data_IF_294487446608
#
_entry.id   IF_294487446608
#
_cell.length_a   1.000
_cell.length_b   1.000
_cell.length_c   1.000
_cell.angle_alpha   90.00
_cell.angle_beta   90.00
_cell.angle_gamma   90.00
#
_symmetry.space_group_name_H-M   'P 1'
#
loop_
_entity.id
_entity.type
_entity.pdbx_description
1 polymer ?
#
# COMPACT_ATOMS: atom_id res chain seq x y z
N UNK A 1 -26.14 -26.07 6.56
CA UNK A 1 -24.94 -25.73 5.95
C UNK A 1 -23.98 -25.62 7.47
N UNK A 2 -23.14 -26.83 7.31
CA UNK A 2 -21.85 -26.81 8.00
C UNK A 2 -20.78 -25.33 7.93
N UNK A 3 -20.70 -24.69 8.69
CA UNK A 3 -19.16 -23.98 8.86
C UNK A 3 -18.27 -24.04 8.69
N UNK A 4 -17.61 -24.31 7.80
CA UNK A 4 -16.50 -25.05 7.52
C UNK A 4 -15.51 -23.66 8.50
N UNK A 5 -15.00 -24.67 9.83
CA UNK A 5 -14.00 -24.13 10.47
C UNK A 5 -12.55 -24.07 10.77
N UNK A 6 -12.16 -24.66 9.29
CA UNK A 6 -10.78 -24.48 8.67
C UNK A 6 -10.23 -23.71 7.31
N UNK A 7 -9.53 -22.90 7.90
CA UNK A 7 -9.17 -22.43 6.40
C UNK A 7 -8.80 -22.61 4.97
N UNK A 8 -7.73 -23.65 5.35
CA UNK A 8 -7.58 -24.40 4.13
C UNK A 8 -8.67 -25.17 3.44
N UNK A 9 -9.54 -25.48 4.16
CA UNK A 9 -11.14 -26.09 3.20
C UNK A 9 -11.59 -24.97 2.89
N UNK A 10 -11.80 -23.92 3.17
CA UNK A 10 -12.55 -22.84 2.77
C UNK A 10 -11.35 -22.15 1.41
N UNK A 11 -10.31 -21.54 1.57
CA UNK A 11 -9.13 -21.78 0.23
C UNK A 11 -9.56 -23.20 -0.75
N UNK A 12 -9.73 -24.03 -0.72
CA UNK A 12 -10.02 -25.43 -1.22
C UNK A 12 -10.97 -25.11 -2.20
N UNK A 13 -11.99 -24.98 -1.28
CA UNK A 13 -13.65 -24.56 -2.07
C UNK A 13 -13.89 -23.43 -3.01
N UNK A 14 -13.23 -22.15 -2.17
CA UNK A 14 -13.03 -21.34 -3.48
C UNK A 14 -12.07 -21.49 -4.79
N UNK A 15 -11.02 -22.23 -4.29
CA UNK A 15 -10.31 -22.38 -5.45
C UNK A 15 -10.90 -23.66 -6.38
N UNK A 16 -11.77 -24.53 -6.22
CA UNK A 16 -12.69 -25.37 -6.95
C UNK A 16 -13.89 -25.11 -7.65
N UNK A 17 -14.25 -23.55 -6.41
CA UNK A 17 -15.60 -23.14 -7.67
C UNK A 17 -14.32 -22.40 -8.95
N UNK A 18 -13.91 -21.62 -8.44
CA UNK A 18 -13.08 -20.98 -9.48
C UNK A 18 -12.70 -22.01 -10.97
N UNK A 19 -11.88 -22.91 -10.73
CA UNK A 19 -11.82 -24.21 -11.02
C UNK A 19 -12.84 -24.39 -12.15
N UNK A 20 -14.26 -24.78 -11.37
CA UNK A 20 -15.54 -25.13 -11.75
C UNK A 20 -15.69 -24.21 -13.06
N UNK A 21 -16.48 -22.53 -12.77
CA UNK A 21 -16.24 -21.77 -13.33
C UNK A 21 -15.41 -21.64 -14.71
N UNK A 22 -14.35 -21.73 -14.88
CA UNK A 22 -13.58 -21.67 -16.00
C UNK A 22 -13.48 -22.96 -16.62
N UNK A 23 -14.10 -24.01 -16.36
CA UNK A 23 -14.14 -24.82 -16.91
C UNK A 23 -15.12 -24.91 -17.81
N UNK A 24 -16.00 -24.05 -17.00
CA UNK A 24 -17.48 -24.26 -17.50
C UNK A 24 -17.50 -22.75 -18.83
N UNK A 25 -16.68 -21.82 -18.70
CA UNK A 25 -16.87 -20.68 -19.57
C UNK A 25 -15.51 -20.93 -20.04
N UNK A 26 -15.47 -21.55 -21.50
CA UNK A 26 -14.30 -21.54 -22.36
C UNK A 26 -14.48 -20.60 -23.37
N UNK A 27 -13.97 -20.03 -24.37
CA UNK A 27 -12.36 -19.59 -23.48
C UNK A 27 -12.52 -18.36 -22.79
N UNK A 28 -11.64 -18.31 -21.52
CA UNK A 28 -11.20 -17.84 -20.50
C UNK A 28 -9.58 -17.18 -20.94
N UNK A 29 -9.18 -16.34 -20.27
CA UNK A 29 -7.84 -15.02 -20.22
C UNK A 29 -7.69 -14.86 -18.27
N UNK A 30 -6.58 -15.78 -17.85
CA UNK A 30 -6.62 -15.15 -16.74
C UNK A 30 -5.28 -14.54 -16.26
N UNK A 31 -5.18 -13.29 -16.03
CA UNK A 31 -3.90 -12.30 -15.56
C UNK A 31 -3.88 -12.56 -14.63
N UNK A 32 -2.52 -13.32 -14.28
CA UNK A 32 -1.51 -12.54 -13.11
C UNK A 32 -0.74 -11.27 -12.97
N UNK A 33 -1.09 -9.96 -12.41
CA UNK A 33 -0.69 -9.09 -12.78
C UNK A 33 0.13 -9.23 -11.31
N UNK A 34 1.87 -8.24 -11.60
CA UNK A 34 2.51 -8.41 -10.54
C UNK A 34 3.03 -9.33 -9.85
N UNK A 35 3.62 -10.69 -10.61
CA UNK A 35 3.72 -11.70 -9.69
C UNK A 35 5.06 -11.60 -9.45
N UNK A 36 5.46 -11.84 -8.07
CA UNK A 36 6.71 -11.73 -7.15
C UNK A 36 7.92 -12.98 -7.23
N UNK A 37 6.67 -14.52 -6.89
CA UNK A 37 7.44 -15.55 -6.89
C UNK A 37 6.57 -16.43 -7.71
N UNK A 38 6.75 -16.86 -9.09
CA UNK A 38 6.08 -18.14 -9.26
C UNK A 38 5.30 -19.17 -8.23
N UNK A 39 5.72 -19.59 -7.20
CA UNK A 39 5.60 -20.11 -6.25
C UNK A 39 4.43 -19.57 -5.50
N UNK A 40 4.49 -18.32 -5.34
CA UNK A 40 3.21 -17.54 -4.64
C UNK A 40 1.93 -18.04 -5.44
N UNK A 41 1.70 -18.24 -7.08
CA UNK A 41 0.28 -18.80 -7.48
C UNK A 41 0.46 -19.83 -7.56
N UNK A 42 1.31 -20.91 -7.31
CA UNK A 42 1.83 -22.35 -7.85
C UNK A 42 0.52 -22.89 -7.29
N UNK A 43 0.16 -23.00 -6.53
CA UNK A 43 -1.31 -23.61 -6.14
C UNK A 43 -2.28 -23.08 -6.74
N UNK A 44 -2.41 -22.18 -7.19
CA UNK A 44 -4.15 -21.19 -8.31
C UNK A 44 -3.69 -21.54 -9.52
N UNK A 45 -2.70 -22.52 -10.26
CA UNK A 45 -1.91 -21.79 -11.12
C UNK A 45 -2.77 -22.73 -12.31
N UNK A 46 -3.75 -22.49 -13.70
CA UNK A 46 -4.48 -23.19 -14.49
C UNK A 46 -3.58 -24.62 -15.03
N UNK A 47 -3.04 -25.23 -14.67
CA UNK A 47 -1.88 -25.65 -15.34
C UNK A 47 -2.31 -27.19 -16.14
N UNK A 48 -3.93 -27.60 -16.10
CA UNK A 48 -4.41 -28.48 -16.85
C UNK A 48 -5.57 -28.31 -17.55
N UNK A 49 -6.42 -28.69 -18.68
CA UNK A 49 -7.14 -28.18 -19.46
C UNK A 49 -8.12 -29.06 -18.83
N UNK A 50 -8.01 -30.33 -18.59
CA UNK A 50 -8.77 -31.22 -18.22
C UNK A 50 -9.91 -30.95 -16.92
N UNK A 51 -8.87 -30.74 -15.94
CA UNK A 51 -9.15 -29.33 -14.44
C UNK A 51 -9.84 -28.20 -15.20
N UNK A 52 -9.22 -26.96 -15.63
CA UNK A 52 -9.62 -26.08 -15.71
C UNK A 52 -10.25 -25.74 -16.60
N UNK A 53 -10.27 -26.59 -17.72
CA UNK A 53 -11.09 -25.47 -19.14
C UNK A 53 -10.22 -25.29 -20.01
N UNK A 54 -10.13 -24.94 -21.13
CA UNK A 54 -9.75 -24.19 -22.33
C UNK A 54 -9.52 -22.89 -21.75
N UNK A 55 -8.16 -22.14 -21.66
CA UNK A 55 -8.32 -20.81 -21.85
C UNK A 55 -7.00 -20.32 -21.65
N UNK A 56 -6.50 -18.95 -21.61
CA UNK A 56 -4.97 -18.45 -21.73
C UNK A 56 -4.43 -17.56 -20.46
N UNK A 57 -3.31 -17.85 -20.06
CA UNK A 57 -2.61 -17.03 -18.82
C UNK A 57 -1.83 -16.11 -19.46
N UNK A 58 -1.69 -14.51 -18.83
CA UNK A 58 -0.71 -13.65 -19.10
C UNK A 58 -0.28 -13.34 -17.60
N UNK A 59 1.21 -13.81 -17.63
CA UNK A 59 1.56 -13.21 -16.36
C UNK A 59 2.70 -11.96 -16.41
N UNK A 60 2.33 -10.98 -15.82
CA UNK A 60 3.43 -9.60 -15.55
C UNK A 60 4.23 -10.22 -14.31
N UNK A 61 5.62 -9.78 -14.58
CA UNK A 61 6.47 -9.81 -13.34
C UNK A 61 7.90 -9.28 -13.85
N UNK A 62 8.62 -9.13 -12.62
CA UNK A 62 10.00 -8.15 -12.81
C UNK A 62 11.15 -9.47 -12.59
N UNK A 63 10.69 -10.61 -12.29
CA UNK A 63 11.33 -11.78 -12.23
C UNK A 63 12.04 -12.46 -13.57
N UNK A 64 13.29 -12.21 -14.54
CA UNK A 64 13.42 -13.10 -15.51
C UNK A 64 13.42 -14.16 -15.64
N UNK A 65 13.78 -14.98 -14.48
CA UNK A 65 14.01 -16.23 -14.30
C UNK A 65 13.00 -16.71 -14.22
N UNK A 66 11.50 -16.06 -14.17
CA UNK A 66 10.28 -17.06 -14.31
C UNK A 66 10.06 -17.52 -15.86
N UNK A 67 11.08 -17.50 -16.98
CA UNK A 67 10.59 -17.97 -18.54
C UNK A 67 11.57 -19.49 -18.15
N UNK A 68 12.73 -19.76 -16.85
CA UNK A 68 12.69 -21.33 -16.97
C UNK A 68 12.09 -21.99 -15.74
N UNK A 69 10.61 -21.74 -15.96
CA UNK A 69 9.58 -22.36 -15.16
C UNK A 69 8.51 -23.52 -16.31
N UNK A 70 8.34 -24.49 -16.32
CA UNK A 70 7.69 -25.79 -16.89
C UNK A 70 6.49 -24.79 -17.28
N UNK A 71 5.93 -24.33 -16.98
CA UNK A 71 4.93 -24.01 -17.32
C UNK A 71 4.67 -22.51 -17.77
N UNK A 72 5.74 -22.01 -18.45
CA UNK A 72 5.73 -21.18 -18.95
C UNK A 72 5.98 -21.46 -20.69
N UNK A 73 5.10 -20.77 -21.23
CA UNK A 73 5.67 -21.22 -22.96
C UNK A 73 5.82 -20.29 -23.64
N UNK A 74 6.14 -18.89 -23.26
CA UNK A 74 6.24 -17.56 -24.12
C UNK A 74 6.48 -16.47 -23.58
N UNK A 75 7.80 -15.72 -23.48
CA UNK A 75 7.87 -14.62 -22.28
C UNK A 75 8.09 -13.69 -23.35
N UNK A 76 7.10 -12.29 -23.35
CA UNK A 76 7.48 -11.06 -24.17
C UNK A 76 8.60 -10.08 -23.08
N UNK A 77 9.65 -9.93 -23.28
CA UNK A 77 10.25 -8.87 -22.72
C UNK A 77 9.96 -7.51 -23.26
N UNK A 78 9.41 -6.99 -22.02
CA UNK A 78 9.00 -5.24 -22.27
C UNK A 78 9.55 -4.72 -22.14
N UNK A 79 10.71 -4.11 -23.01
CA UNK A 79 12.23 -3.04 -22.46
C UNK A 79 11.69 -1.68 -22.88
N UNK A 80 12.71 -0.61 -22.61
CA UNK A 80 12.44 0.60 -22.50
C UNK A 80 12.06 1.08 -24.36
N UNK A 81 11.54 2.84 -23.71
CA UNK A 81 10.62 3.27 -24.87
C UNK A 81 12.11 3.83 -25.85
N UNK A 82 11.63 3.53 -27.21
CA UNK A 82 12.58 4.16 -27.91
C UNK A 82 12.33 5.82 -28.13
N UNK A 83 13.26 6.42 -28.49
CA UNK A 83 13.20 8.16 -28.79
C UNK A 83 12.42 8.51 -29.45
N UNK A 84 12.14 7.92 -30.50
CA UNK A 84 10.55 8.54 -30.92
C UNK A 84 9.37 7.92 -30.55
N UNK A 85 9.12 7.00 -29.30
CA UNK A 85 8.22 6.39 -28.84
C UNK A 85 8.43 7.76 -27.41
N UNK A 86 9.37 7.98 -26.77
CA UNK A 86 8.96 9.02 -25.71
C UNK A 86 8.49 10.35 -26.37
N UNK A 87 9.15 10.64 -28.03
CA UNK A 87 8.60 11.87 -28.10
C UNK A 87 6.83 11.55 -28.51
N UNK A 88 6.35 10.46 -29.01
CA UNK A 88 4.95 10.47 -29.03
C UNK A 88 3.92 10.13 -27.89
N UNK A 89 5.17 9.79 -26.92
CA UNK A 89 4.19 10.03 -25.67
C UNK A 89 4.01 11.23 -24.96
N UNK A 90 4.95 11.75 -25.00
CA UNK A 90 5.35 13.03 -24.72
C UNK A 90 4.38 14.57 -25.28
N UNK A 91 3.88 14.02 -26.48
CA UNK A 91 3.30 14.64 -27.50
C UNK A 91 1.89 14.75 -27.08
N UNK A 92 1.67 13.28 -27.03
CA UNK A 92 0.24 13.33 -26.65
C UNK A 92 -0.08 13.67 -25.24
N UNK A 93 0.67 13.62 -24.26
CA UNK A 93 0.27 14.13 -23.01
C UNK A 93 0.15 15.65 -22.81
N UNK A 94 1.14 16.09 -23.45
CA UNK A 94 1.56 17.90 -23.83
C UNK A 94 0.13 18.22 -24.36
N UNK A 95 -0.24 17.98 -25.49
CA UNK A 95 -1.44 18.52 -26.62
C UNK A 95 -3.16 18.41 -25.69
N UNK A 96 -3.71 18.90 -25.04
CA UNK A 96 -4.93 18.68 -25.25
C UNK A 96 -5.83 18.85 -26.19
N UNK A 97 -6.88 17.94 -25.86
CA UNK A 97 -8.05 17.47 -26.92
C UNK A 97 -8.19 18.70 -27.44
N UNK A 98 -8.04 19.12 -28.80
CA UNK A 98 -8.21 20.57 -29.74
C UNK A 98 -6.99 21.22 -29.81
N UNK A 99 -6.04 21.25 -29.19
CA UNK A 99 -4.45 22.11 -29.28
C UNK A 99 -3.81 21.85 -30.93
N UNK A 100 -3.27 22.79 -31.86
CA UNK A 100 -2.40 22.35 -32.36
C UNK A 100 -1.08 21.44 -32.31
N UNK A 101 -1.06 21.05 -33.16
CA UNK A 101 0.44 19.96 -33.31
C UNK A 101 1.43 21.00 -32.85
N UNK A 102 2.61 20.53 -32.09
CA UNK A 102 4.14 20.58 -32.16
C UNK A 102 4.74 21.22 -33.73
N UNK A 103 4.98 22.39 -33.17
CA UNK A 103 5.76 22.55 -34.68
C UNK A 103 7.61 21.91 -34.66
N UNK A 104 7.78 21.70 -35.19
CA UNK A 104 9.58 20.95 -35.96
C UNK A 104 10.23 21.73 -35.19
N UNK A 105 10.57 22.51 -34.30
CA UNK A 105 11.28 22.99 -33.46
C UNK A 105 10.55 23.01 -32.05
N UNK A 106 9.71 23.15 -31.79
CA UNK A 106 9.52 22.37 -30.53
C UNK A 106 9.39 20.96 -30.65
N UNK A 107 9.12 19.87 -31.41
CA UNK A 107 9.75 18.68 -31.39
C UNK A 107 11.26 18.86 -30.97
N UNK A 108 12.35 19.12 -31.73
CA UNK A 108 13.41 18.76 -31.11
C UNK A 108 13.65 19.59 -30.22
N UNK A 109 13.52 20.40 -29.39
CA UNK A 109 13.58 21.09 -28.21
C UNK A 109 12.98 19.95 -27.00
N UNK A 110 12.21 19.13 -27.41
CA UNK A 110 11.20 18.17 -26.61
C UNK A 110 12.29 17.01 -26.83
N UNK A 111 12.87 16.50 -27.53
CA UNK A 111 13.87 15.43 -27.78
C UNK A 111 15.19 15.85 -27.21
N UNK A 112 15.75 16.99 -27.62
CA UNK A 112 16.87 17.66 -26.26
C UNK A 112 16.36 17.11 -24.84
N UNK A 113 15.26 17.72 -24.52
CA UNK A 113 14.58 17.48 -23.04
C UNK A 113 14.48 16.27 -22.72
N UNK A 114 14.27 15.17 -23.56
CA UNK A 114 13.77 13.48 -23.14
C UNK A 114 14.76 13.12 -23.01
N UNK A 115 15.92 13.08 -23.19
CA UNK A 115 17.81 12.79 -23.30
C UNK A 115 18.09 12.73 -21.68
N UNK A 116 17.49 13.65 -21.12
CA UNK A 116 17.51 13.77 -19.52
C UNK A 116 16.59 12.81 -18.73
N UNK A 117 15.44 12.39 -19.11
CA UNK A 117 14.40 11.57 -18.35
C UNK A 117 14.52 10.07 -19.30
N UNK A 118 14.44 9.18 -17.94
CA UNK A 118 14.63 7.94 -18.29
C UNK A 118 13.64 7.46 -19.51
N UNK A 119 13.80 6.59 -19.92
CA UNK A 119 12.92 5.96 -21.23
C UNK A 119 11.89 4.80 -20.74
N UNK A 120 11.53 5.17 -19.59
CA UNK A 120 10.22 4.50 -19.38
C UNK A 120 9.07 5.11 -19.11
N UNK A 121 7.77 4.78 -19.56
CA UNK A 121 6.98 5.44 -20.01
C UNK A 121 6.04 6.30 -18.91
N UNK A 122 6.75 5.24 -16.96
CA UNK A 122 5.49 6.13 -16.39
C UNK A 122 7.00 7.18 -15.63
N UNK A 123 7.96 7.59 -15.88
CA UNK A 123 8.82 8.45 -15.63
C UNK A 123 8.84 9.95 -16.94
N UNK A 124 8.32 9.12 -18.24
CA UNK A 124 8.25 10.28 -19.35
C UNK A 124 6.35 11.04 -19.04
N UNK A 125 5.81 10.03 -18.54
CA UNK A 125 4.14 10.49 -17.86
C UNK A 125 4.43 11.31 -16.98
N UNK A 126 5.09 11.25 -15.69
CA UNK A 126 5.18 12.34 -14.43
C UNK A 126 5.76 13.50 -15.18
N UNK A 127 7.08 13.76 -15.65
CA UNK A 127 7.84 14.97 -16.29
C UNK A 127 6.91 15.60 -17.02
N UNK A 128 6.30 14.75 -17.79
CA UNK A 128 5.85 15.67 -19.12
C UNK A 128 4.14 16.34 -18.40
N UNK A 129 3.46 15.34 -17.34
CA UNK A 129 2.39 16.18 -16.38
C UNK A 129 2.64 17.39 -15.64
N UNK A 130 4.19 17.43 -15.13
CA UNK A 130 4.61 18.21 -14.26
C UNK A 130 4.85 19.62 -15.80
N UNK A 131 5.89 19.34 -16.16
CA UNK A 131 5.45 20.45 -17.56
C UNK A 131 4.61 21.40 -17.92
N UNK A 132 3.21 20.51 -18.30
CA UNK A 132 2.30 20.77 -18.81
C UNK A 132 1.79 21.79 -17.06
N UNK A 133 1.55 20.91 -16.42
CA UNK A 133 1.13 21.68 -14.94
C UNK A 133 1.94 22.86 -14.52
N UNK A 134 2.74 23.01 -15.05
CA UNK A 134 4.12 24.24 -14.43
C UNK A 134 3.80 25.17 -15.18
N UNK A 135 3.78 24.94 -16.65
CA UNK A 135 4.43 25.83 -17.92
C UNK A 135 5.26 26.22 -17.74
N UNK A 136 6.41 25.74 -17.05
CA UNK A 136 8.03 25.59 -16.65
C UNK A 136 8.77 25.37 -18.20
N UNK A 137 9.37 26.46 -18.58
CA UNK A 137 10.53 26.15 -19.58
C UNK A 137 11.18 24.57 -19.63
N UNK A 138 11.58 23.90 -20.79
CA UNK A 138 12.15 22.76 -20.57
C UNK A 138 13.84 22.95 -20.08
N UNK A 139 14.43 24.21 -20.31
CA UNK A 139 15.86 24.41 -19.72
C UNK A 139 15.77 24.39 -17.97
N UNK A 140 14.98 25.12 -17.63
CA UNK A 140 14.86 25.24 -16.31
C UNK A 140 14.53 24.01 -15.96
N UNK A 141 13.87 23.23 -16.34
CA UNK A 141 13.35 21.87 -15.96
C UNK A 141 14.64 20.72 -15.80
N UNK A 142 15.32 20.91 -16.48
CA UNK A 142 16.32 20.13 -16.77
C UNK A 142 17.13 20.52 -16.17
N UNK A 143 17.39 21.94 -15.79
CA UNK A 143 18.66 22.73 -14.49
C UNK A 143 18.18 21.93 -13.14
N UNK A 144 16.84 21.93 -13.18
CA UNK A 144 16.25 21.43 -11.23
C UNK A 144 16.53 20.11 -11.97
N UNK A 145 16.39 19.34 -12.83
CA UNK A 145 16.63 17.52 -12.69
C UNK A 145 18.20 17.03 -12.44
N UNK A 146 19.25 17.95 -13.12
CA UNK A 146 20.69 17.89 -12.62
C UNK A 146 20.86 18.72 -11.41
N UNK A 147 20.39 19.59 -11.11
CA UNK A 147 20.85 20.75 -9.81
C UNK A 147 20.26 19.99 -8.15
N UNK A 148 19.41 19.10 -8.47
CA UNK A 148 19.10 18.36 -7.31
C UNK A 148 19.78 17.35 -6.11
N UNK A 149 20.83 17.96 -6.30
CA UNK A 149 21.45 16.77 -5.17
C UNK A 149 21.63 17.00 -4.07
N UNK A 150 21.35 17.83 -3.57
CA UNK A 150 21.57 18.23 -2.33
C UNK A 150 20.90 16.92 -0.64
N UNK A 151 20.21 16.52 -1.03
CA UNK A 151 19.19 15.77 -0.69
C UNK A 151 18.64 14.19 -0.59
N UNK A 152 19.51 13.60 -1.93
CA UNK A 152 19.59 11.86 -1.78
C UNK A 152 20.83 11.27 -1.02
N UNK A 153 20.58 10.58 0.09
CA UNK A 153 21.09 10.13 0.90
C UNK A 153 21.97 9.04 0.15
N UNK A 154 23.20 8.86 0.13
CA UNK A 154 23.90 7.18 0.09
C UNK A 154 23.43 5.94 1.00
N UNK A 155 22.56 6.35 1.80
CA UNK A 155 21.82 5.09 2.56
C UNK A 155 20.68 4.02 2.00
N UNK A 156 20.17 4.87 1.14
CA UNK A 156 18.33 4.15 -0.26
C UNK A 156 19.49 3.85 -1.03
N UNK A 157 20.80 3.98 -1.74
CA UNK A 157 21.51 3.31 -2.63
C UNK A 157 21.58 1.85 -2.69
N UNK A 158 21.70 0.94 -1.29
CA UNK A 158 21.61 -0.49 -1.47
C UNK A 158 20.39 -1.03 -1.48
N UNK A 159 18.94 -0.24 -1.12
CA UNK A 159 17.88 -1.26 -1.39
C UNK A 159 17.46 -1.09 -2.72
N UNK A 160 17.05 -0.06 -3.81
CA UNK A 160 16.98 -0.17 -5.07
C UNK A 160 17.72 -0.67 -6.26
N UNK A 161 16.85 -1.76 -7.03
CA UNK A 161 17.57 -2.81 -7.56
C UNK A 161 17.19 -2.01 -8.93
N UNK A 162 18.20 -1.44 -9.36
CA UNK A 162 18.54 -0.61 -10.84
C UNK A 162 20.20 0.12 -10.95
N UNK A 163 20.24 0.31 -11.99
CA UNK A 163 21.67 1.75 -12.53
C UNK A 163 21.66 2.97 -11.44
N UNK A 164 22.54 3.10 -10.63
CA UNK A 164 22.65 4.09 -9.85
C UNK A 164 22.01 5.71 -10.39
N UNK A 165 22.29 5.47 -11.41
CA UNK A 165 21.84 7.14 -12.21
C UNK A 165 20.52 7.47 -12.87
N UNK A 166 19.82 5.96 -13.08
CA UNK A 166 18.36 5.57 -13.48
C UNK A 166 17.25 6.07 -12.09
N UNK A 167 17.97 5.63 -10.87
CA UNK A 167 17.68 5.42 -9.27
C UNK A 167 17.65 7.20 -9.06
N UNK A 168 18.91 7.61 -9.11
CA UNK A 168 18.49 9.38 -8.91
C UNK A 168 18.02 9.89 -9.84
N UNK A 169 17.86 9.25 -11.39
CA UNK A 169 16.83 10.65 -12.51
C UNK A 169 15.76 10.42 -12.05
N UNK A 170 14.87 9.43 -11.87
CA UNK A 170 13.84 8.91 -11.21
C UNK A 170 13.69 9.73 -9.70
N UNK A 171 13.72 9.33 -8.97
CA UNK A 171 13.99 10.49 -7.92
C UNK A 171 13.82 12.04 -7.79
N UNK A 172 14.33 12.50 -8.60
CA UNK A 172 14.20 13.98 -9.25
C UNK A 172 12.81 14.10 -9.74
N UNK A 173 12.85 13.05 -10.71
CA UNK A 173 11.44 13.98 -11.59
C UNK A 173 9.89 13.64 -10.46
N UNK A 174 10.16 12.77 -9.74
CA UNK A 174 9.01 12.21 -8.74
C UNK A 174 9.32 13.24 -7.59
N UNK A 175 10.64 13.67 -6.88
CA UNK A 175 10.29 14.25 -5.87
C UNK A 175 9.95 16.36 -5.52
N UNK A 176 10.42 16.52 -7.34
CA UNK A 176 10.13 18.11 -8.04
C UNK A 176 8.29 18.20 -8.14
N UNK A 177 7.87 17.02 -8.46
CA UNK A 177 6.46 16.76 -8.82
C UNK A 177 5.41 16.94 -7.19
N UNK A 178 6.03 15.46 -6.82
CA UNK A 178 5.62 16.19 -5.09
C UNK A 178 5.69 17.08 -4.51
N UNK A 179 7.15 18.04 -4.37
CA UNK A 179 6.97 19.25 -3.84
C UNK A 179 6.12 20.40 -4.40
N UNK A 180 5.52 20.04 -5.79
CA UNK A 180 4.82 21.06 -6.15
C UNK A 180 3.65 20.77 -5.90
N UNK A 181 2.66 19.17 -5.47
CA UNK A 181 1.57 18.68 -4.76
C UNK A 181 1.63 19.43 -3.33
N UNK A 182 2.73 19.26 -2.50
CA UNK A 182 3.03 19.76 -1.15
C UNK A 182 3.34 21.03 -0.87
N UNK A 183 3.09 21.88 -1.79
CA UNK A 183 3.38 23.11 -1.72
C UNK A 183 2.12 23.94 -1.91
N UNK A 184 0.66 23.01 -2.23
CA UNK A 184 -0.55 23.48 -2.84
C UNK A 184 -1.54 23.59 -1.28
N UNK A 185 -1.06 22.90 -0.04
CA UNK A 185 -1.74 22.69 0.75
C UNK A 185 -1.00 22.52 2.09
N UNK A 186 -1.05 23.14 2.94
CA UNK A 186 -0.34 22.46 4.55
C UNK A 186 -0.35 21.15 4.98
N UNK A 187 -1.63 20.39 4.76
CA UNK A 187 -1.91 19.33 5.12
C UNK A 187 -1.63 17.88 4.32
N UNK A 188 -0.96 18.59 2.64
CA UNK A 188 -0.34 17.72 2.32
C UNK A 188 0.43 16.62 2.15
N UNK A 189 1.23 17.21 2.94
CA UNK A 189 2.55 16.33 3.19
C UNK A 189 2.15 15.30 4.35
N UNK A 190 1.18 15.51 5.18
CA UNK A 190 0.92 14.10 6.24
C UNK A 190 -0.38 13.57 5.49
N UNK A 191 -0.98 14.05 4.34
CA UNK A 191 -1.28 12.99 3.56
C UNK A 191 -0.35 11.90 2.48
N UNK A 192 0.63 12.64 1.65
CA UNK A 192 1.48 11.34 1.00
C UNK A 192 2.01 10.76 2.18
N UNK A 193 2.52 11.19 3.56
CA UNK A 193 3.01 10.57 3.81
C UNK A 193 1.87 9.26 4.61
N UNK A 194 0.76 9.53 4.32
CA UNK A 194 -0.61 8.47 5.28
C UNK A 194 0.15 7.54 3.89
N UNK A 195 -0.07 8.08 2.41
CA UNK A 195 -0.50 7.02 1.93
C UNK A 195 0.91 5.94 1.45
N UNK A 196 1.94 6.71 1.32
CA UNK A 196 3.25 6.22 1.44
C UNK A 196 3.85 4.70 2.55
N UNK A 197 2.90 4.71 3.83
CA UNK A 197 3.17 4.32 4.83
C UNK A 197 1.81 2.49 4.46
N UNK A 198 1.01 2.91 3.29
CA UNK A 198 0.22 2.27 3.29
C UNK A 198 0.62 0.90 2.08
N UNK A 199 -0.02 -0.53 1.31
CA UNK A 199 -0.13 -0.92 0.38
C UNK A 199 -0.07 -0.20 -1.04
N UNK A 200 0.70 -0.25 -1.70
CA UNK A 200 0.92 0.54 -2.78
C UNK A 200 -0.53 0.77 -3.46
N UNK A 201 -1.78 -0.55 -3.61
CA UNK A 201 -2.63 -0.95 -4.20
C UNK A 201 -3.92 -0.91 -3.26
N UNK A 202 -5.01 -0.27 -3.82
CA UNK A 202 -5.92 -0.35 -3.62
C UNK A 202 -6.13 0.78 -2.72
N UNK A 203 -5.88 1.42 -2.24
CA UNK A 203 -5.72 2.94 -1.56
C UNK A 203 -7.03 3.52 -0.66
N UNK A 204 -7.74 2.97 0.41
CA UNK A 204 -8.91 3.29 0.96
C UNK A 204 -8.85 5.07 1.01
N UNK A 205 -9.87 5.57 -0.17
CA UNK A 205 -10.18 7.09 0.16
C UNK A 205 -10.50 7.51 1.39
N UNK A 206 -11.63 6.90 1.60
CA UNK A 206 -12.29 6.86 3.08
C UNK A 206 -11.53 7.11 4.61
N UNK A 207 -10.16 6.13 4.23
CA UNK A 207 -8.70 6.68 5.46
C UNK A 207 -8.60 7.99 5.54
N UNK A 208 -8.21 8.24 4.22
CA UNK A 208 -7.89 10.33 4.22
C UNK A 208 -9.19 10.90 4.83
N UNK A 209 -10.07 10.66 4.11
CA UNK A 209 -11.16 11.39 4.79
C UNK A 209 -11.30 11.26 5.92
N UNK A 210 -11.09 10.41 6.84
CA UNK A 210 -11.16 10.35 8.69
C UNK A 210 -9.91 11.11 8.89
N UNK A 211 -8.79 11.25 8.32
CA UNK A 211 -7.81 11.72 8.71
C UNK A 211 -7.64 13.44 8.31
N UNK A 212 -8.40 13.83 7.45
CA UNK A 212 -8.35 15.27 6.88
C UNK A 212 -9.73 15.39 6.40
N UNK A 213 -10.26 16.76 6.16
CA UNK A 213 -11.75 17.31 5.55
C UNK A 213 -11.79 16.74 4.15
N UNK A 214 -13.28 15.93 3.80
CA UNK A 214 -13.09 15.64 2.54
C UNK A 214 -12.52 16.60 1.35
N UNK A 215 -13.07 17.99 0.86
CA UNK A 215 -12.66 19.00 0.01
C UNK A 215 -10.86 18.83 0.02
N UNK A 216 -10.49 18.81 0.81
CA UNK A 216 -8.72 19.01 1.27
C UNK A 216 -8.41 17.57 0.44
N UNK A 217 -9.11 16.60 0.87
CA UNK A 217 -8.47 14.97 0.32
C UNK A 217 -9.16 15.22 -1.61
N UNK A 218 -9.98 15.22 -1.90
CA UNK A 218 -10.67 15.83 -3.30
C UNK A 218 -9.25 16.59 -4.05
N UNK A 219 -9.18 17.51 -3.24
CA UNK A 219 -8.24 18.91 -3.92
C UNK A 219 -6.63 18.09 -3.75
N UNK A 220 -6.26 17.05 -3.38
CA UNK A 220 -5.24 16.77 -2.74
C UNK A 220 -4.94 15.14 -4.14
N UNK A 221 -6.27 14.45 -4.06
CA UNK A 221 -6.12 13.39 -4.83
C UNK A 221 -6.43 14.07 -6.48
N UNK A 222 -6.66 14.76 -6.66
CA UNK A 222 -6.67 15.65 -7.97
C UNK A 222 -5.51 16.21 -8.83
N UNK A 223 -4.59 16.59 -7.52
CA UNK A 223 -3.01 17.24 -7.76
C UNK A 223 -2.18 16.06 -8.09
N UNK A 224 -2.61 14.75 -7.28
CA UNK A 224 -1.68 13.80 -7.71
C UNK A 224 -2.01 13.04 -8.90
N UNK A 225 -3.24 13.17 -9.00
CA UNK A 225 -3.80 13.15 -10.99
C UNK A 225 -3.01 13.84 -11.68
N UNK A 226 -3.22 15.08 -11.56
CA UNK A 226 -2.51 16.38 -12.45
C UNK A 226 -1.06 15.89 -12.65
N UNK A 227 -0.12 15.12 -11.71
CA UNK A 227 0.88 14.76 -11.69
C UNK A 227 1.31 13.50 -12.09
N UNK A 228 0.39 13.13 -12.45
CA UNK A 228 0.59 11.18 -12.55
C UNK A 228 0.81 10.58 -11.43
N UNK A 229 0.95 11.14 -10.73
CA UNK A 229 1.55 9.92 -9.49
C UNK A 229 0.88 8.97 -8.74
N UNK A 230 -0.57 8.98 -8.90
CA UNK A 230 -1.72 7.65 -8.35
C UNK A 230 -2.20 7.10 -9.90
N UNK A 231 -2.53 6.10 -9.99
CA UNK A 231 -3.74 5.21 -10.67
C UNK A 231 -4.81 4.98 -10.41
N UNK A 232 -5.78 5.71 -11.29
CA UNK A 232 -7.56 5.34 -11.05
C UNK A 232 -7.78 4.58 -11.85
N UNK A 233 -8.50 3.03 -11.22
CA UNK A 233 -8.54 2.26 -11.67
C UNK A 233 -10.79 2.87 -12.10
N UNK A 234 -11.13 2.74 -13.79
CA UNK A 234 -12.59 3.58 -13.71
C UNK A 234 -13.08 2.53 -12.82
N UNK A 235 -12.86 1.35 -12.65
CA UNK A 235 -13.93 0.56 -12.30
C UNK A 235 -14.37 0.18 -10.56
N UNK A 236 -13.22 0.80 -10.24
CA UNK A 236 -13.26 1.40 -8.52
C UNK A 236 -14.05 2.47 -8.37
N UNK A 237 -15.18 2.19 -8.10
CA UNK A 237 -15.96 3.40 -7.67
C UNK A 237 -14.74 4.90 -6.53
N UNK A 238 -15.19 6.06 -6.76
CA UNK A 238 -13.82 6.77 -6.36
C UNK A 238 -13.47 6.44 -4.82
N UNK A 239 -13.90 5.36 -4.30
CA UNK A 239 -13.55 4.97 -2.86
C UNK A 239 -11.90 4.34 -2.55
N UNK A 240 -11.26 3.94 -4.09
CA UNK A 240 -10.02 3.85 -3.60
C UNK A 240 -9.29 3.71 -4.99
N UNK A 241 -7.91 4.17 -4.54
CA UNK A 241 -7.00 4.23 -5.34
C UNK A 241 -5.79 3.57 -5.50
N UNK A 242 -4.60 3.49 -6.25
CA UNK A 242 -3.58 3.30 -5.96
C UNK A 242 -2.52 4.20 -6.62
N UNK A 243 -1.26 3.55 -5.91
CA UNK A 243 0.08 4.33 -6.49
C UNK A 243 1.25 3.51 -6.57
N UNK A 244 2.36 3.92 -7.81
CA UNK A 244 3.02 2.72 -8.43
C UNK A 244 3.92 2.94 -7.28
N UNK A 245 4.56 1.47 -7.23
CA UNK A 245 5.45 0.89 -6.09
C UNK A 245 6.77 1.57 -6.07
N UNK A 246 7.21 2.07 -6.97
CA UNK A 246 8.26 2.78 -7.01
C UNK A 246 8.11 4.37 -6.56
N UNK A 247 7.08 4.90 -7.01
CA UNK A 247 6.31 6.47 -6.81
C UNK A 247 6.42 5.94 -5.12
N UNK A 248 5.55 5.00 -4.46
CA UNK A 248 5.04 5.22 -3.12
C UNK A 248 6.72 5.80 -2.11
N UNK A 249 7.72 4.70 -2.91
CA UNK A 249 8.95 4.30 -2.20
C UNK A 249 9.68 5.29 -1.81
N UNK A 250 10.09 6.24 -3.30
CA UNK A 250 10.27 7.52 -3.13
C UNK A 250 9.87 8.55 -2.60
N UNK A 251 8.77 8.46 -2.69
CA UNK A 251 7.81 9.20 -1.76
C UNK A 251 8.45 9.41 -0.19
N UNK A 252 8.14 8.18 0.15
CA UNK A 252 8.55 7.90 1.67
C UNK A 252 10.06 8.15 2.12
N UNK A 253 10.94 8.22 1.14
CA UNK A 253 11.89 8.10 1.33
C UNK A 253 12.46 9.87 1.84
N UNK A 254 11.75 10.58 0.39
CA UNK A 254 12.09 12.09 0.88
C UNK A 254 10.97 12.61 1.76
N UNK A 255 9.97 12.20 1.90
CA UNK A 255 9.43 12.58 3.37
C UNK A 255 9.32 12.21 4.50
N UNK A 256 10.61 11.44 4.76
CA UNK A 256 10.75 10.20 6.19
C UNK A 256 12.51 11.50 6.38
N UNK A 257 13.22 12.15 5.55
CA UNK A 257 14.01 12.65 5.31
C UNK A 257 13.30 14.28 5.73
N UNK A 258 12.53 14.90 5.09
CA UNK A 258 12.16 15.94 4.88
C UNK A 258 10.96 16.35 6.76
N UNK A 259 10.35 15.30 7.18
CA UNK A 259 9.53 15.80 8.04
C UNK A 259 10.21 15.03 9.23
N UNK A 260 11.58 14.94 9.41
CA UNK A 260 12.46 14.47 10.01
C UNK A 260 11.77 12.92 11.08
N UNK A 261 11.13 11.97 10.37
CA UNK A 261 10.09 11.22 11.05
C UNK A 261 10.70 10.09 12.35
N UNK A 262 11.82 10.37 12.63
CA UNK A 262 12.33 9.97 13.68
C UNK A 262 12.13 10.47 15.16
N UNK A 263 12.25 12.05 14.96
CA UNK A 263 12.13 12.87 15.94
C UNK A 263 10.66 13.34 15.40
N UNK A 264 10.36 13.64 14.54
CA UNK A 264 8.97 13.90 14.92
C UNK A 264 7.84 12.79 14.50
N UNK A 265 7.41 12.14 15.58
CA UNK A 265 6.61 11.09 15.71
C UNK A 265 5.13 11.30 16.00
N UNK A 266 4.45 12.88 15.66
CA UNK A 266 3.36 12.72 16.44
C UNK A 266 2.58 12.80 15.15
N UNK A 267 3.20 12.62 14.05
CA UNK A 267 1.97 12.78 12.43
C UNK A 267 2.38 11.04 12.19
N UNK A 268 3.24 10.42 12.67
CA UNK A 268 3.20 8.87 12.06
C UNK A 268 2.00 8.25 13.27
N UNK A 269 1.82 8.91 14.61
CA UNK A 269 0.78 8.28 15.63
C UNK A 269 -0.59 8.58 15.42
N UNK A 270 -0.76 10.26 14.92
CA UNK A 270 -1.82 10.30 14.45
C UNK A 270 -2.64 9.36 12.91
N UNK A 271 -1.44 9.07 11.78
CA UNK A 271 -2.15 8.14 11.12
C UNK A 271 -2.08 6.98 11.59
N UNK A 272 -1.11 6.14 12.46
CA UNK A 272 -1.62 5.10 13.29
C UNK A 272 -2.59 4.65 13.66
N UNK A 273 -3.47 5.78 14.62
CA UNK A 273 -4.45 6.20 15.64
C UNK A 273 -5.37 6.43 14.66
N UNK A 274 -6.03 6.71 13.19
CA UNK A 274 -6.71 6.67 12.30
C UNK A 274 -7.24 5.54 11.32
N UNK A 275 -6.06 4.90 11.19
CA UNK A 275 -5.88 3.20 10.78
C UNK A 275 -6.42 2.75 11.64
N UNK A 276 -5.62 2.09 12.87
CA UNK A 276 -6.52 1.25 13.84
C UNK A 276 -8.16 1.56 14.41
N UNK A 277 -8.31 2.79 14.14
CA UNK A 277 -9.84 3.34 14.61
C UNK A 277 -10.26 2.72 13.48
N UNK A 278 -10.06 2.85 11.95
CA UNK A 278 -10.54 2.23 10.77
C UNK A 278 -10.83 0.60 10.96
N UNK A 279 -9.90 -0.07 11.35
CA UNK A 279 -10.02 -1.48 11.84
C UNK A 279 -10.63 -2.04 12.95
N UNK A 280 -11.07 -1.27 14.03
CA UNK A 280 -11.45 -1.35 15.18
C UNK A 280 -13.67 -1.39 14.53
N UNK A 281 -13.61 -0.12 14.00
CA UNK A 281 -14.71 -0.36 13.23
C UNK A 281 -14.93 -0.95 12.08
N UNK A 282 -14.61 -1.74 11.62
CA UNK A 282 -14.35 -2.72 9.89
C UNK A 282 -14.49 -3.88 11.04
N UNK A 283 -14.25 -3.93 12.22
CA UNK A 283 -14.18 -5.52 12.93
C UNK A 283 -15.45 -5.76 13.81
N UNK A 284 -15.68 -4.23 14.53
CA UNK A 284 -17.26 -4.30 14.88
C UNK A 284 -18.72 -4.10 14.25
N UNK A 285 -18.46 -3.93 13.16
CA UNK A 285 -19.27 -3.69 12.23
C UNK A 285 -19.54 -5.18 11.09
N UNK A 286 -18.73 -6.41 11.54
CA UNK A 286 -18.66 -7.04 10.42
C UNK A 286 -18.32 -7.20 8.94
N UNK A 287 -17.82 -6.03 8.65
CA UNK A 287 -17.60 -5.89 7.49
C UNK A 287 -16.63 -6.65 6.94
N UNK A 288 -16.71 -7.91 6.58
CA UNK A 288 -15.48 -8.53 6.08
C UNK A 288 -14.76 -8.16 4.82
N UNK A 289 -15.81 -7.06 3.90
CA UNK A 289 -15.10 -7.05 2.33
C UNK A 289 -14.20 -5.54 3.10
N UNK A 290 -14.57 -4.87 4.17
CA UNK A 290 -13.32 -3.56 4.21
C UNK A 290 -12.35 -4.59 5.17
N UNK A 291 -12.46 -5.36 5.93
CA UNK A 291 -11.37 -6.04 6.81
C UNK A 291 -10.46 -6.62 5.67
N UNK A 292 -11.06 -7.28 4.86
CA UNK A 292 -9.99 -7.73 3.83
C UNK A 292 -9.35 -7.08 2.71
N UNK A 293 -9.70 -5.77 2.94
CA UNK A 293 -9.07 -4.55 2.05
C UNK A 293 -7.83 -4.31 2.91
N UNK A 294 -8.09 -4.38 4.51
CA UNK A 294 -7.32 -3.80 5.30
C UNK A 294 -6.40 -4.14 5.64
N UNK A 295 -6.17 -5.25 5.31
CA UNK A 295 -5.15 -6.55 6.25
C UNK A 295 -4.27 -6.48 5.38
N UNK A 296 -4.06 -6.06 4.09
CA UNK A 296 -2.42 -5.54 2.92
C UNK A 296 -1.90 -4.24 3.66
N UNK A 297 -2.82 -3.68 3.85
CA UNK A 297 -2.29 -1.93 3.98
C UNK A 297 -1.81 -2.01 5.77
N UNK A 298 -2.35 -2.54 6.85
CA UNK A 298 -2.03 -3.04 7.86
C UNK A 298 -0.17 -4.21 7.81
N UNK A 299 0.05 -4.59 6.85
CA UNK A 299 1.10 -5.49 6.90
C UNK A 299 2.06 -4.63 6.10
N UNK A 300 1.61 -3.54 5.32
CA UNK A 300 2.38 -2.40 4.71
C UNK A 300 3.04 -1.74 6.11
N UNK A 301 2.34 -0.92 6.43
CA UNK A 301 2.54 -0.52 7.78
C UNK A 301 3.57 -0.86 8.79
N UNK A 302 3.31 -2.36 9.07
CA UNK A 302 3.93 -2.69 10.10
C UNK A 302 5.74 -3.67 9.29
N UNK A 303 5.34 -3.09 7.99
CA UNK A 303 6.77 -3.67 7.13
C UNK A 303 7.87 -2.16 7.48
N UNK A 304 7.73 -1.18 7.87
CA UNK A 304 7.96 0.20 8.41
C UNK A 304 8.74 0.26 9.40
N UNK A 305 8.73 -1.17 9.95
CA UNK A 305 9.32 -1.52 11.58
C UNK A 305 10.54 -0.41 12.24
N UNK A 306 11.28 0.24 11.61
CA UNK A 306 12.05 1.42 11.68
C UNK A 306 11.64 2.56 12.43
N UNK A 307 10.47 3.14 11.46
CA UNK A 307 9.56 3.87 11.76
C UNK A 307 8.39 3.79 13.11
N UNK A 308 7.95 2.70 13.45
CA UNK A 308 7.20 2.33 14.56
C UNK A 308 7.91 2.33 15.76
N UNK A 309 7.16 3.11 16.76
CA UNK A 309 7.48 2.58 18.15
C UNK A 309 7.13 1.24 18.39
N UNK A 310 7.15 0.69 19.50
CA UNK A 310 7.65 -0.74 20.57
C UNK A 310 6.01 -0.19 20.40
N UNK A 311 5.10 0.68 21.30
CA UNK A 311 3.69 0.70 21.62
C UNK A 311 3.16 0.17 20.31
N UNK A 312 3.02 0.95 19.25
CA UNK A 312 2.85 0.89 17.53
C UNK A 312 2.74 -0.40 17.26
N UNK A 313 3.99 -1.28 17.33
CA UNK A 313 4.34 -2.84 17.10
C UNK A 313 3.27 -3.01 17.70
N UNK A 314 3.29 -3.86 18.75
CA UNK A 314 1.90 -4.21 19.59
C UNK A 314 0.80 -4.01 19.10
N UNK A 315 0.09 -2.92 18.95
CA UNK A 315 -0.89 -2.35 18.82
C UNK A 315 -1.41 -3.10 16.89
N UNK A 316 -0.60 -2.72 16.44
CA UNK A 316 -0.43 -3.25 14.94
C UNK A 316 -0.90 -4.72 14.97
N UNK A 317 -0.10 -5.42 15.54
CA UNK A 317 -0.02 -6.83 15.46
C UNK A 317 -1.28 -7.57 16.27
N UNK A 318 -1.76 -6.50 17.58
CA UNK A 318 -3.09 -7.30 17.96
C UNK A 318 -4.20 -6.72 17.33
N UNK A 319 -3.92 -5.38 16.34
CA UNK A 319 -5.00 -5.04 14.56
C UNK A 319 -5.11 -5.94 14.15
N UNK A 320 -3.68 -6.95 13.76
CA UNK A 320 -3.62 -7.94 12.66
C UNK A 320 -4.36 -9.16 13.63
N UNK A 321 -4.12 -9.65 14.38
CA UNK A 321 -4.93 -10.89 15.39
C UNK A 321 -6.15 -10.89 15.65
N UNK A 322 -6.77 -9.51 15.06
CA UNK A 322 -8.69 -9.22 15.44
C UNK A 322 -8.90 -9.64 14.18
N UNK A 323 -8.11 -9.07 12.88
CA UNK A 323 -8.49 -9.17 11.21
C UNK A 323 -8.41 -10.53 10.62
N UNK A 324 -7.36 -11.29 11.77
CA UNK A 324 -7.36 -12.97 10.89
C UNK A 324 -8.30 -13.51 12.10
N UNK A 325 -8.81 -12.73 13.11
CA UNK A 325 -9.96 -13.29 13.70
C UNK A 325 -11.34 -13.56 12.87
N UNK A 326 -11.53 -12.30 12.27
CA UNK A 326 -12.69 -11.65 11.46
C UNK A 326 -12.45 -12.95 9.85
N UNK A 327 -11.46 -12.70 9.64
CA UNK A 327 -11.36 -13.73 8.74
C UNK A 327 -11.81 -15.19 8.51
N UNK A 328 -11.67 -15.84 10.31
CA UNK A 328 -11.29 -16.61 10.09
C UNK A 328 -10.16 -18.12 10.32
N UNK A 329 -9.19 -17.08 10.45
CA UNK A 329 -7.53 -17.44 10.37
C UNK A 329 -7.47 -18.00 11.95
N UNK A 330 -8.09 -18.46 12.81
CA UNK A 330 -7.98 -18.73 13.85
C UNK A 330 -6.33 -19.20 14.91
N UNK A 331 -5.76 -19.85 13.68
CA UNK A 331 -4.74 -19.83 14.01
C UNK A 331 -3.85 -18.49 14.26
N UNK A 332 -3.74 -17.80 13.09
CA UNK A 332 -3.38 -16.66 12.32
C UNK A 332 -3.44 -15.67 13.95
N UNK A 333 -4.54 -15.98 13.81
CA UNK A 333 -5.38 -14.90 15.24
C UNK A 333 -5.10 -14.83 16.62
N UNK A 334 -4.27 -16.03 17.10
CA UNK A 334 -3.85 -16.39 18.13
C UNK A 334 -2.68 -16.27 17.94
N UNK A 335 -1.38 -16.74 17.13
CA UNK A 335 -0.40 -16.66 16.91
C UNK A 335 0.27 -14.83 17.19
N UNK A 336 -0.62 -14.02 16.82
CA UNK A 336 -0.52 -12.52 16.71
C UNK A 336 -1.01 -12.32 18.01
N UNK A 337 -1.93 -12.62 18.33
CA UNK A 337 -2.45 -12.06 19.57
C UNK A 337 -1.71 -12.49 21.12
N UNK A 338 -1.22 -13.68 20.91
CA UNK A 338 -0.28 -14.56 22.06
C UNK A 338 1.10 -13.28 22.04
N UNK A 339 2.04 -13.13 20.57
CA UNK A 339 3.00 -12.03 20.12
C UNK A 339 2.62 -10.79 20.78
N UNK A 340 1.20 -10.51 20.64
CA UNK A 340 1.18 -9.35 21.28
C UNK A 340 1.54 -9.09 22.54
N UNK A 341 1.02 -10.03 23.54
CA UNK A 341 1.33 -9.84 24.75
C UNK A 341 2.37 -10.10 25.33
N UNK A 342 3.21 -11.12 24.56
CA UNK A 342 4.81 -11.30 24.99
C UNK A 342 5.37 -9.88 24.80
N UNK A 343 5.14 -8.99 23.53
CA UNK A 343 5.85 -7.98 23.40
C UNK A 343 5.41 -7.06 24.48
N UNK A 344 4.25 -6.34 24.83
CA UNK A 344 3.76 -6.23 25.54
C UNK A 344 4.51 -6.37 27.24
N UNK A 345 4.91 -7.37 27.76
CA UNK A 345 5.54 -7.79 29.25
C UNK A 345 7.03 -7.70 28.37
N UNK A 346 7.72 -7.84 27.52
CA UNK A 346 8.69 -7.89 27.25
C UNK A 346 9.45 -6.26 27.16
N UNK A 347 8.83 -5.10 26.82
CA UNK A 347 8.93 -3.89 26.77
C UNK A 347 8.24 -3.10 27.96
N UNK A 348 7.64 -3.68 28.76
CA UNK A 348 7.10 -3.26 29.87
C UNK A 348 5.60 -2.00 29.24
N UNK A 349 5.47 -2.30 28.24
CA UNK A 349 4.58 -1.23 27.95
C UNK A 349 3.53 -0.97 28.52
N UNK A 350 2.77 -0.28 29.33
CA UNK A 350 1.49 0.43 30.02
C UNK A 350 0.72 0.83 29.00
N UNK A 351 0.23 0.40 28.13
CA UNK A 351 -1.11 0.36 27.41
C UNK A 351 -2.07 -0.88 27.98
N UNK A 352 -2.63 -0.58 29.11
CA UNK A 352 -3.61 -1.50 29.71
C UNK A 352 -4.97 -1.95 28.78
N UNK A 353 -5.41 -0.74 28.05
CA UNK A 353 -6.59 -1.08 26.95
C UNK A 353 -6.19 -1.88 26.30
N UNK A 354 -4.81 -1.56 25.48
CA UNK A 354 -4.32 -2.79 24.55
C UNK A 354 -4.40 -4.16 24.98
N UNK A 355 -3.49 -3.92 26.30
CA UNK A 355 -3.27 -5.39 26.73
C UNK A 355 -4.79 -6.14 26.99
N UNK A 356 -5.63 -5.48 27.68
CA UNK A 356 -7.09 -6.39 28.00
C UNK A 356 -7.98 -6.39 26.65
N UNK A 357 -7.41 -5.79 25.74
CA UNK A 357 -8.33 -6.08 24.60
C UNK A 357 -7.50 -7.11 23.72
N UNK A 358 -6.48 -7.26 23.88
CA UNK A 358 -5.38 -8.54 23.14
C UNK A 358 -6.07 -10.12 24.55
N UNK A 359 -6.21 -10.19 26.02
CA UNK A 359 -6.77 -11.01 26.61
C UNK A 359 -7.93 -11.38 25.76
N UNK A 360 -9.09 -10.48 25.86
CA UNK A 360 -10.31 -10.81 25.50
C UNK A 360 -10.43 -11.66 24.10
N UNK A 361 -9.49 -10.64 23.36
CA UNK A 361 -9.85 -11.58 21.90
C UNK A 361 -9.16 -12.70 21.88
N UNK A 362 -8.03 -13.13 22.47
CA UNK A 362 -7.48 -14.17 22.76
C UNK A 362 -8.12 -15.17 23.14
N UNK A 363 -8.74 -14.46 24.15
CA UNK A 363 -10.19 -15.80 24.88
C UNK A 363 -10.82 -15.77 23.89
N UNK A 364 -11.83 -14.92 22.98
CA UNK A 364 -12.72 -15.55 21.96
C UNK A 364 -12.16 -16.76 20.89
N UNK A 365 -10.82 -16.50 20.34
CA UNK A 365 -9.94 -17.40 19.28
C UNK A 365 -10.39 -18.73 20.31
N UNK A 366 -9.62 -18.87 21.60
CA UNK A 366 -9.70 -19.92 22.68
C UNK A 366 -11.06 -20.22 22.62
N UNK A 367 -11.82 -19.92 22.88
CA UNK A 367 -13.11 -20.20 22.95
C UNK A 367 -14.04 -21.05 21.90
N UNK A 368 -13.52 -20.30 20.64
CA UNK A 368 -13.94 -20.51 18.76
C UNK A 368 -12.89 -22.00 18.99
N UNK A 369 -11.97 -22.13 19.04
CA UNK A 369 -11.44 -23.54 19.27
C UNK A 369 -11.96 -25.06 20.11
N UNK A 370 -12.96 -24.71 20.95
CA UNK A 370 -13.42 -25.20 22.01
C UNK A 370 -12.97 -25.54 23.33
N UNK A 371 -12.10 -24.82 23.60
CA UNK A 371 -11.50 -25.00 25.16
C UNK A 371 -12.21 -23.57 25.79
N UNK A 372 -13.23 -24.10 26.68
CA UNK A 372 -14.36 -23.25 27.07
C UNK A 372 -14.00 -22.74 28.21
N UNK A 373 -12.69 -23.55 29.06
CA UNK A 373 -12.21 -23.04 30.56
C UNK A 373 -11.42 -22.41 30.39
N UNK A 374 -10.46 -22.23 29.17
CA UNK A 374 -9.02 -21.68 29.11
C UNK A 374 -9.65 -20.05 28.41
N UNK A 375 -10.51 -20.13 27.90
CA UNK A 375 -11.23 -19.41 27.60
C UNK A 375 -11.83 -18.18 28.23
N UNK A 376 -12.42 -18.65 29.37
CA UNK A 376 -13.06 -17.63 30.46
C UNK A 376 -11.97 -17.43 31.60
N UNK A 377 -10.84 -17.77 31.56
CA UNK A 377 -10.25 -17.05 32.33
C UNK A 377 -9.21 -16.17 31.76
N UNK A 378 -9.05 -16.02 30.10
CA UNK A 378 -8.10 -15.15 29.64
C UNK A 378 -9.07 -14.15 29.50
N UNK A 379 -10.61 -14.45 28.96
CA UNK A 379 -11.40 -12.84 29.30
C UNK A 379 -11.65 -12.33 30.58
N UNK A 380 -11.70 -13.06 31.36
CA UNK A 380 -11.80 -12.79 32.73
C UNK A 380 -10.96 -11.75 33.04
N UNK A 381 -9.06 -12.13 32.88
CA UNK A 381 -8.48 -11.40 33.62
C UNK A 381 -8.25 -10.29 31.94
N UNK A 382 -8.69 -10.29 30.66
CA UNK A 382 -8.74 -9.06 29.94
C UNK A 382 -10.39 -8.22 31.21
N UNK A 383 -10.95 -8.33 31.24
CA UNK A 383 -12.23 -7.65 32.19
C UNK A 383 -11.31 -7.33 33.64
N UNK A 384 -10.82 -7.80 34.15
CA UNK A 384 -10.16 -7.16 35.62
C UNK A 384 -9.39 -5.85 34.87
N UNK A 385 -8.54 -6.20 33.92
CA UNK A 385 -7.14 -5.00 33.48
C UNK A 385 -8.33 -4.07 32.92
N UNK A 386 -9.26 -4.13 32.52
CA UNK A 386 -10.22 -2.74 32.15
C UNK A 386 -11.06 -2.32 33.24
N UNK A 387 -11.07 -3.15 34.25
CA UNK A 387 -11.93 -2.11 35.30
C UNK A 387 -10.73 -1.93 35.99
N UNK A 388 -9.83 -2.50 36.37
CA UNK A 388 -8.51 -1.62 37.39
C UNK A 388 -8.23 -0.49 36.66
N UNK A 389 -8.34 -0.32 35.72
CA UNK A 389 -7.65 0.84 34.84
C UNK A 389 -8.08 1.95 34.44
N UNK A 390 -9.94 1.48 34.21
CA UNK A 390 -10.65 2.17 33.91
C UNK A 390 -10.58 3.02 35.16
N UNK A 391 -10.56 3.07 36.31
CA UNK A 391 -11.01 3.96 37.45
C UNK A 391 -9.80 5.15 37.39
N UNK A 392 -8.54 4.69 37.36
CA UNK A 392 -7.71 5.94 36.95
C UNK A 392 -8.07 6.91 35.89
N UNK A 393 -8.49 6.64 34.73
CA UNK A 393 -8.56 7.69 34.02
C UNK A 393 -10.08 8.54 34.72
N UNK A 394 -10.59 8.52 35.82
CA UNK A 394 -11.61 9.27 36.16
C UNK A 394 -11.24 9.78 37.61
N UNK A 395 -9.97 8.94 38.48
CA UNK A 395 -9.46 9.84 39.47
C UNK A 395 -8.56 10.81 38.56
N UNK A 396 -8.15 11.28 37.58
CA UNK A 396 -7.41 11.71 36.78
C UNK A 396 -8.03 12.91 36.69
N UNK A 397 -9.32 13.33 36.64
CA UNK A 397 -9.94 14.51 36.02
C UNK A 397 -10.97 14.56 37.98
N UNK A 398 -10.22 14.02 38.38
CA UNK A 398 -10.94 14.70 40.11
C UNK A 398 -9.46 14.64 41.22
N UNK A 399 -8.73 16.16 40.40
CA UNK A 399 -8.00 16.59 41.34
C UNK A 399 -8.87 17.87 42.44
N UNK A 400 -8.47 18.00 43.34
CA UNK A 400 -9.30 18.80 44.77
C UNK A 400 -9.25 20.08 44.63
N UNK A 401 -10.60 20.80 44.06
CA UNK A 401 -11.03 21.94 44.84
C UNK A 401 -10.45 23.22 43.91
#
# INVERSE_FOLDING_TARGET
MHEIKNFQEKEEKIILFVKKKLKIHFPWLLIFDNVENFTDIKQYFPSHPTIWGKGNIIITTRDSNIQNNSHITHTLHIGELKSTEKLALFEKIMVAENQPAFTPEQKRQAEKLLNYIPSFPLDISIATNYLKATNQPFEGYVDMLIHYEEDFAESEESTLKGSLDYTKSRYNIITASLKKVAYKHKDFLDLILFISLLDSQGIPRQLLNKYKHEAIVDSFIYNLKKYSLIINTLLQKRENFSIHRSTQHLSLAYFSKTLDLERNRFLLEGIIRIFKNEINEAVNSDGLVKIKNLITHCKALMGHNHLLTNNSKASLSCSLGCIYYCLSQYEKAQQFLEETLSFLDEFSIKDYRLKAKTFVYLGIVVKTAGNHSQAKDLIETGLEIYKSHSLDALRIFRGPF
#
